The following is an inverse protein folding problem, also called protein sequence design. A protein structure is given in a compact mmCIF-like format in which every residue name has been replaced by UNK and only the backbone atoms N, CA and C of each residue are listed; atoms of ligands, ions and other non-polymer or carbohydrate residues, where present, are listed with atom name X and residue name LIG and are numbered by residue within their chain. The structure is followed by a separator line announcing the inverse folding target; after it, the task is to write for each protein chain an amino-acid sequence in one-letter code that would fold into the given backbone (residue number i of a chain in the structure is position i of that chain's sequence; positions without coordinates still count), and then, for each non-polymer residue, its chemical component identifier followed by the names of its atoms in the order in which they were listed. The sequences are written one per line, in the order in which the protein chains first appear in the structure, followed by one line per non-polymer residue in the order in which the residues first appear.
data_IF_031059162950
#
_entry.id   IF_031059162950
#
_cell.length_a   1.000
_cell.length_b   1.000
_cell.length_c   1.000
_cell.angle_alpha   90.00
_cell.angle_beta   90.00
_cell.angle_gamma   90.00
#
_symmetry.space_group_name_H-M   'P 1'
#
loop_
_entity.id
_entity.type
_entity.pdbx_description
1 polymer ?
#
# COMPACT_ATOMS: atom_id res chain seq x y z
N UNK A 1 19.40 10.78 8.38
CA UNK A 1 19.33 9.58 8.02
C UNK A 1 17.83 9.23 7.75
N UNK A 2 17.94 8.59 6.27
CA UNK A 2 16.65 8.00 5.76
C UNK A 2 16.12 7.01 6.67
N UNK A 3 16.07 6.25 7.68
CA UNK A 3 15.71 4.82 7.77
C UNK A 3 14.35 4.71 8.47
N UNK A 4 14.11 4.44 6.73
CA UNK A 4 12.48 3.72 6.35
C UNK A 4 13.05 2.17 6.27
N UNK A 5 12.69 1.17 7.35
CA UNK A 5 12.99 -0.11 7.16
C UNK A 5 11.77 -0.36 5.93
N UNK A 6 12.33 -1.01 5.07
CA UNK A 6 11.83 -1.58 3.84
C UNK A 6 11.74 -3.30 4.47
N UNK A 7 10.32 -3.97 4.63
CA UNK A 7 10.40 -5.48 4.79
C UNK A 7 9.34 -5.73 3.66
N UNK A 8 10.09 -6.80 3.01
CA UNK A 8 9.50 -7.53 1.87
C UNK A 8 8.79 -8.77 2.44
N UNK A 9 7.27 -9.06 1.57
CA UNK A 9 6.94 -10.22 1.90
C UNK A 9 6.22 -10.38 0.50
N UNK A 10 5.77 -11.87 0.31
CA UNK A 10 5.74 -12.34 -0.81
C UNK A 10 3.61 -12.87 -0.61
N UNK A 11 2.83 -11.97 -1.78
CA UNK A 11 1.11 -12.42 -1.79
C UNK A 11 1.37 -13.19 -3.62
N UNK A 12 0.82 -13.81 -3.40
CA UNK A 12 0.48 -14.78 -4.22
C UNK A 12 1.62 -14.83 -5.74
N UNK A 13 3.00 -14.84 -4.88
CA UNK A 13 4.37 -15.07 -5.94
C UNK A 13 5.08 -13.56 -5.97
N UNK A 14 4.21 -12.82 -5.77
CA UNK A 14 4.47 -11.14 -6.38
C UNK A 14 5.18 -10.59 -4.62
N UNK A 15 6.37 -9.59 -4.56
CA UNK A 15 6.67 -9.02 -3.47
C UNK A 15 5.89 -8.26 -3.38
N UNK A 16 5.55 -7.70 -2.08
CA UNK A 16 4.70 -6.60 -1.41
C UNK A 16 5.87 -6.08 -0.46
N UNK A 17 5.93 -5.05 -0.34
CA UNK A 17 6.97 -4.03 0.65
C UNK A 17 6.13 -3.43 1.48
N UNK A 18 6.93 -3.55 2.69
CA UNK A 18 5.87 -2.66 4.15
C UNK A 18 7.56 -1.67 4.00
N UNK A 19 6.52 -0.52 4.20
CA UNK A 19 7.54 0.59 4.85
C UNK A 19 7.42 1.08 6.35
N UNK A 20 8.40 0.71 7.01
CA UNK A 20 8.26 1.02 8.60
C UNK A 20 8.53 2.75 8.86
N UNK A 21 7.91 3.46 9.47
CA UNK A 21 7.71 4.35 10.16
C UNK A 21 8.51 4.44 11.24
N UNK A 22 9.57 5.40 11.68
CA UNK A 22 10.53 5.26 12.37
C UNK A 22 9.95 6.26 13.61
N UNK A 23 8.95 5.79 14.36
CA UNK A 23 8.14 6.59 15.95
C UNK A 23 7.79 5.75 16.88
N UNK A 24 7.27 5.96 17.93
CA UNK A 24 6.69 5.37 18.88
C UNK A 24 5.53 4.11 18.66
N UNK A 25 4.97 4.48 17.65
CA UNK A 25 3.69 3.68 16.54
C UNK A 25 4.72 3.40 15.43
N UNK A 26 4.77 2.03 15.12
CA UNK A 26 4.98 0.83 14.39
C UNK A 26 3.99 1.57 13.19
N UNK A 27 3.68 1.87 11.85
CA UNK A 27 2.92 1.67 11.02
C UNK A 27 3.39 0.96 10.23
N UNK A 28 2.63 0.44 9.63
CA UNK A 28 2.80 -0.44 8.53
C UNK A 28 2.38 0.17 7.15
N UNK A 29 3.06 0.78 5.92
CA UNK A 29 2.51 1.41 4.72
C UNK A 29 3.02 0.40 3.67
N UNK A 30 1.75 0.70 2.79
CA UNK A 30 2.54 -0.03 1.38
C UNK A 30 1.86 1.00 0.59
N UNK A 31 2.79 0.59 -0.90
CA UNK A 31 2.65 1.57 -2.01
C UNK A 31 1.46 1.40 -2.72
N UNK A 32 0.99 2.40 -3.45
CA UNK A 32 0.04 2.35 -4.78
C UNK A 32 0.31 1.22 -5.78
N UNK A 33 1.54 1.04 -6.08
CA UNK A 33 2.13 0.03 -6.72
C UNK A 33 2.20 -1.35 -6.22
N UNK A 34 2.73 -1.61 -5.30
CA UNK A 34 2.32 -2.72 -4.63
C UNK A 34 0.57 -3.55 -4.10
N UNK A 35 0.00 -2.48 -3.88
CA UNK A 35 -1.28 -2.93 -3.72
C UNK A 35 -2.14 -2.93 -5.00
N UNK A 36 -1.55 -2.78 -6.27
CA UNK A 36 -2.48 -2.94 -7.60
C UNK A 36 -1.89 -3.69 -8.22
N UNK A 37 -0.41 -4.43 -7.85
CA UNK A 37 -0.02 -5.33 -8.40
C UNK A 37 -0.82 -6.60 -6.93
N UNK A 38 -0.68 -6.62 -6.31
CA UNK A 38 -1.28 -7.64 -5.13
C UNK A 38 -3.25 -7.87 -5.84
N UNK A 39 -3.97 -6.73 -6.28
CA UNK A 39 -4.89 -6.90 -6.87
C UNK A 39 -5.15 -7.04 -7.67
N UNK A 40 -4.29 -7.67 -8.58
CA UNK A 40 -3.89 -7.89 -10.12
C UNK A 40 -4.56 -6.49 -10.93
N UNK A 41 -4.89 -5.74 -10.79
CA UNK A 41 -5.32 -4.26 -11.37
C UNK A 41 -4.67 -3.96 -13.00
N UNK A 42 -4.98 -3.90 -13.92
CA UNK A 42 -4.23 -3.91 -14.94
C UNK A 42 -3.60 -2.50 -15.48
N UNK A 43 -3.35 -1.31 -14.56
CA UNK A 43 -2.48 -0.26 -14.59
C UNK A 43 -2.40 -0.05 -12.63
N UNK A 44 -1.62 -0.74 -11.97
CA UNK A 44 -1.52 -1.02 -10.90
C UNK A 44 -1.40 0.55 -10.09
N UNK A 45 -0.73 1.85 -10.40
CA UNK A 45 -0.43 2.93 -9.57
C UNK A 45 -1.95 3.54 -10.20
N UNK A 46 -2.11 3.50 -11.35
CA UNK A 46 -3.42 4.52 -11.89
C UNK A 46 -4.53 3.97 -11.29
N UNK A 47 -5.17 2.65 -11.26
CA UNK A 47 -6.07 1.86 -10.88
C UNK A 47 -6.38 2.40 -9.36
N UNK A 48 -5.15 2.23 -8.87
CA UNK A 48 -5.30 2.50 -7.12
C UNK A 48 -5.81 4.26 -6.83
N UNK A 49 -4.82 4.89 -7.35
CA UNK A 49 -5.11 6.66 -7.90
C UNK A 49 -6.84 6.85 -8.10
N UNK A 50 -7.18 5.61 -8.56
CA UNK A 50 -8.62 5.92 -9.32
C UNK A 50 -9.52 5.88 -8.07
N UNK A 51 -9.37 4.69 -7.59
CA UNK A 51 -10.29 4.31 -6.46
C UNK A 51 -9.78 5.52 -5.27
N UNK A 52 -8.65 5.55 -4.59
CA UNK A 52 -8.18 6.73 -4.07
C UNK A 52 -8.87 8.03 -4.34
N UNK A 53 -9.48 8.45 -5.69
CA UNK A 53 -9.60 9.90 -6.03
C UNK A 53 -11.56 9.75 -5.72
N UNK A 54 -11.77 8.67 -5.97
CA UNK A 54 -13.45 8.31 -6.17
C UNK A 54 -13.79 8.26 -4.68
N UNK A 55 -12.72 8.04 -3.62
CA UNK A 55 -12.96 7.27 -2.14
C UNK A 55 -12.28 8.38 -1.09
N UNK A 56 -12.06 9.15 -1.53
CA UNK A 56 -10.86 10.26 -1.17
C UNK A 56 -11.21 10.81 0.21
N UNK A 57 -12.60 10.97 0.50
CA UNK A 57 -13.32 11.41 1.81
C UNK A 57 -13.16 10.23 2.89
N UNK A 58 -12.79 8.84 2.50
CA UNK A 58 -12.78 8.01 3.54
C UNK A 58 -11.05 7.26 3.48
N UNK A 59 -10.46 8.02 2.55
CA UNK A 59 -9.04 7.88 2.40
C UNK A 59 -7.93 8.77 2.69
N UNK A 60 -8.54 9.87 2.83
CA UNK A 60 -7.31 11.49 3.05
C UNK A 60 -6.40 10.61 3.99
N UNK A 61 -6.90 10.55 5.32
CA UNK A 61 -6.45 10.42 6.67
C UNK A 61 -5.38 9.04 6.53
N UNK A 62 -5.59 8.05 5.72
CA UNK A 62 -4.85 6.78 5.11
C UNK A 62 -3.88 7.12 4.57
N UNK A 63 -3.13 7.80 3.96
CA UNK A 63 -2.54 7.80 2.80
C UNK A 63 -1.25 9.06 3.07
N UNK A 64 -0.23 8.36 2.82
CA UNK A 64 0.97 9.67 2.34
C UNK A 64 1.55 9.44 1.18
N UNK A 65 2.30 10.59 0.77
CA UNK A 65 3.26 10.73 -0.25
C UNK A 65 4.90 10.88 0.37
N UNK A 66 5.07 9.49 -0.43
CA UNK A 66 6.85 9.68 0.60
C UNK A 66 7.93 9.78 -0.63
N UNK A 67 9.15 10.23 -0.53
CA UNK A 67 9.97 10.30 -1.71
C UNK A 67 9.93 8.72 -1.77
N UNK A 68 10.37 8.67 -3.73
CA UNK A 68 10.34 7.48 -4.23
C UNK A 68 12.17 7.33 -3.82
N UNK A 69 12.32 6.25 -3.33
CA UNK A 69 13.69 5.55 -2.32
C UNK A 69 14.43 4.81 -3.38
N UNK A 70 14.81 5.15 -4.22
CA UNK A 70 15.55 4.28 -5.54
C UNK A 70 16.39 5.42 -6.26
N UNK A 71 17.27 5.36 -6.78
CA UNK A 71 17.78 5.98 -8.13
C UNK A 71 17.87 7.09 -8.53
N UNK A 72 17.68 8.16 -7.92
CA UNK A 72 18.06 9.85 -8.47
C UNK A 72 16.62 10.28 -9.00
N UNK A 73 15.49 9.82 -8.96
CA UNK A 73 14.26 10.01 -9.49
C UNK A 73 13.25 10.83 -8.44
N UNK A 74 13.68 12.40 -9.05
CA UNK A 74 12.76 13.11 -8.08
C UNK A 74 11.37 12.80 -8.64
N UNK A 75 10.85 12.14 -7.56
CA UNK A 75 9.07 11.26 -6.98
C UNK A 75 8.72 11.48 -6.32
N UNK A 76 7.47 11.57 -6.37
CA UNK A 76 6.58 11.48 -5.14
C UNK A 76 6.18 9.93 -4.79
N UNK A 77 5.96 8.70 -4.01
CA UNK A 77 4.91 7.40 -4.56
C UNK A 77 3.95 8.23 -3.05
N UNK A 78 2.54 7.60 -3.62
CA UNK A 78 1.64 7.65 -2.47
C UNK A 78 1.58 5.92 -2.46
N UNK A 79 1.70 6.04 -0.52
CA UNK A 79 1.56 4.94 0.10
C UNK A 79 0.29 4.81 1.12
N UNK A 80 -0.28 3.98 1.10
CA UNK A 80 -1.34 3.88 2.63
C UNK A 80 -0.87 3.16 4.09
N UNK A 81 -1.44 3.42 4.57
CA UNK A 81 -1.57 2.78 5.92
C UNK A 81 -2.09 1.29 6.01
N UNK A 82 -2.03 0.80 6.76
CA UNK A 82 -3.33 -0.66 6.81
C UNK A 82 -4.53 -0.29 6.68
N UNK A 83 -5.43 0.18 7.52
CA UNK A 83 -6.11 0.65 7.23
C UNK A 83 -6.62 1.40 5.73
N UNK A 84 -5.74 1.98 5.37
CA UNK A 84 -5.91 2.51 3.89
C UNK A 84 -6.10 1.52 2.95
N UNK A 85 -5.11 0.11 3.27
CA UNK A 85 -4.98 -0.61 2.16
C UNK A 85 -6.54 -1.74 2.31
N UNK A 86 -7.09 -2.07 3.78
CA UNK A 86 -8.20 -2.68 3.68
C UNK A 86 -9.22 -1.97 2.55
N UNK A 87 -9.90 -0.35 2.93
CA UNK A 87 -10.68 0.21 1.87
C UNK A 87 -10.75 -0.09 1.09
N UNK A 88 -8.97 -0.12 -0.15
CA UNK A 88 -8.46 -0.23 -1.04
C UNK A 88 -8.93 -0.68 -1.57
N UNK A 89 -8.54 -2.27 -1.15
CA UNK A 89 -9.18 -3.22 -1.37
C UNK A 89 -10.26 -3.44 -1.23
N UNK A 90 -11.50 -3.10 -0.23
CA UNK A 90 -12.53 -3.50 -0.47
C UNK A 90 -13.39 -2.52 -1.64
N UNK A 91 -12.75 -1.44 -2.21
CA UNK A 91 -13.28 -0.87 -3.60
C UNK A 91 -12.87 -1.13 -4.95
N UNK A 92 -11.58 -1.76 -4.52
CA UNK A 92 -11.24 -1.98 -5.92
C UNK A 92 -12.08 -3.14 -6.57
N UNK A 93 -12.93 -3.78 -6.47
CA UNK A 93 -14.08 -4.70 -6.99
C UNK A 93 -13.11 -5.46 -7.43
N UNK A 94 -11.68 -5.86 -7.54
CA UNK A 94 -10.91 -7.45 -7.44
C UNK A 94 -11.54 -8.70 -7.12
N UNK A 95 -11.18 -9.90 -8.15
CA UNK A 95 -11.42 -10.90 -7.51
C UNK A 95 -10.67 -11.66 -6.55
N UNK A 96 -9.21 -10.95 -6.71
CA UNK A 96 -8.49 -10.83 -5.45
C UNK A 96 -8.24 -10.33 -4.04
N UNK A 97 -9.32 -9.14 -3.73
CA UNK A 97 -9.21 -8.07 -3.05
C UNK A 97 -9.85 -9.12 -1.72
N UNK A 98 -10.53 -10.22 -1.73
CA UNK A 98 -11.17 -10.96 -0.67
C UNK A 98 -9.66 -11.86 -0.17
N UNK A 99 -9.14 -12.47 -1.17
CA UNK A 99 -7.80 -13.18 -0.48
C UNK A 99 -6.75 -12.11 -0.05
N UNK A 100 -6.51 -10.76 -0.72
CA UNK A 100 -5.60 -9.98 0.01
C UNK A 100 -5.82 -9.13 1.19
N UNK A 101 -6.80 -8.79 1.40
CA UNK A 101 -7.40 -8.26 2.90
C UNK A 101 -7.32 -9.59 3.62
N UNK A 102 -7.45 -10.80 3.72
CA UNK A 102 -7.29 -11.82 4.70
C UNK A 102 -5.44 -12.15 4.70
N UNK A 103 -4.60 -12.21 3.89
CA UNK A 103 -3.35 -12.35 3.93
C UNK A 103 -2.91 -10.85 4.52
N UNK A 104 -2.92 -9.53 4.45
CA UNK A 104 -3.10 -8.31 4.98
C UNK A 104 -3.20 -8.65 6.65
N UNK A 105 -4.51 -8.96 6.67
CA UNK A 105 -5.07 -9.19 8.58
C UNK A 105 -4.18 -10.55 9.02
N UNK A 106 -3.71 -11.29 8.62
CA UNK A 106 -2.14 -12.26 9.23
C UNK A 106 -1.23 -11.88 9.40
N UNK A 107 -0.97 -10.54 7.91
CA UNK A 107 0.29 -10.33 8.85
C UNK A 107 0.94 -8.80 9.96
N UNK A 108 -0.60 -8.53 10.41
CA UNK A 108 -0.21 -7.48 11.35
C UNK A 108 -0.90 -7.76 12.71
N UNK A 109 -0.84 -9.16 12.83
CA UNK A 109 -0.72 -9.74 14.12
C UNK A 109 0.64 -10.39 14.54
N UNK A 110 1.10 -8.91 15.98
CA UNK A 110 2.12 -8.68 16.13
C UNK A 110 1.69 -8.16 17.47
#
# INVERSE_FOLDING_TARGET
MNDQIISTRKFDGGPVRFIRSNGKDVELWMTAEDIGNALELEEPIKDVESIFQQHKDELEEMTMLMPAGRDGGSGEIRAFSEEGVYLLAFFSNSPKAKEFRRWVAAKLKF
#
